data_IF_304310249621
#
_entry.id   IF_304310249621
#
_cell.length_a   1.000
_cell.length_b   1.000
_cell.length_c   1.000
_cell.angle_alpha   90.00
_cell.angle_beta   90.00
_cell.angle_gamma   90.00
#
_symmetry.space_group_name_H-M   'P 1'
#
loop_
_entity.id
_entity.type
_entity.pdbx_description
1 polymer ?
#
# COMPACT_ATOMS: atom_id res chain seq x y z
N UNK A 1 3.70 15.68 -32.93
CA UNK A 1 5.19 14.58 -32.03
C UNK A 1 3.32 14.32 -31.04
N UNK A 2 3.25 13.81 -30.76
CA UNK A 2 2.03 13.14 -29.29
C UNK A 2 2.66 13.75 -28.09
N UNK A 3 2.77 14.64 -27.39
CA UNK A 3 3.41 15.28 -25.96
C UNK A 3 2.82 13.97 -24.95
N UNK A 4 3.74 13.66 -23.90
CA UNK A 4 3.65 13.50 -22.75
C UNK A 4 3.00 14.40 -21.74
N UNK A 5 1.85 13.76 -21.12
CA UNK A 5 1.49 14.77 -19.75
C UNK A 5 1.72 13.87 -18.70
N UNK A 6 2.04 14.87 -17.90
CA UNK A 6 2.74 13.90 -16.18
C UNK A 6 1.71 14.79 -14.76
N UNK A 7 1.09 14.24 -14.61
CA UNK A 7 0.51 14.75 -13.41
C UNK A 7 1.74 13.81 -12.40
N UNK A 8 1.74 15.23 -11.09
CA UNK A 8 2.20 14.92 -9.79
C UNK A 8 1.23 14.96 -9.00
N UNK A 9 0.97 14.01 -7.89
CA UNK A 9 0.39 14.01 -7.09
C UNK A 9 1.11 13.25 -5.51
N UNK A 10 0.60 14.64 -4.82
CA UNK A 10 1.22 14.39 -2.94
C UNK A 10 0.14 14.03 -2.82
N UNK A 11 0.17 12.96 -1.80
CA UNK A 11 -0.88 12.10 -1.20
C UNK A 11 -1.09 12.43 -0.05
N UNK A 12 -1.67 12.91 0.44
CA UNK A 12 -2.38 13.15 2.25
C UNK A 12 -3.86 13.03 2.44
N UNK A 13 -3.92 12.01 3.72
CA UNK A 13 -5.22 11.82 4.52
C UNK A 13 -6.10 12.08 3.44
N UNK A 14 -6.60 13.52 4.08
CA UNK A 14 -7.92 14.09 3.60
C UNK A 14 -7.62 14.53 2.07
N UNK A 15 -7.07 15.06 1.23
CA UNK A 15 -6.26 16.26 0.09
C UNK A 15 -5.21 14.92 -0.28
N UNK A 16 -5.59 15.49 -2.08
CA UNK A 16 -4.35 15.36 -3.04
C UNK A 16 -3.99 16.69 -3.48
N UNK A 17 -2.66 16.95 -3.22
CA UNK A 17 -2.33 17.92 -4.32
C UNK A 17 -1.69 17.49 -5.62
N UNK A 18 -2.34 18.14 -6.48
CA UNK A 18 -2.13 17.63 -8.07
C UNK A 18 -1.21 18.74 -8.76
N UNK A 19 -0.73 18.66 -9.54
CA UNK A 19 0.34 19.24 -10.83
C UNK A 19 0.53 18.67 -11.84
N UNK A 20 -0.22 19.13 -12.99
CA UNK A 20 -0.41 18.71 -14.21
C UNK A 20 0.95 19.39 -15.19
N UNK A 21 1.59 18.61 -15.69
CA UNK A 21 2.68 19.52 -16.47
C UNK A 21 2.82 18.84 -17.86
N UNK A 22 3.41 19.79 -18.97
CA UNK A 22 3.82 19.12 -20.33
C UNK A 22 4.70 20.03 -20.74
N UNK A 23 6.08 19.50 -21.31
CA UNK A 23 7.54 20.39 -21.84
C UNK A 23 7.49 21.12 -20.78
N UNK A 24 7.88 20.78 -19.90
CA UNK A 24 8.49 21.96 -18.72
C UNK A 24 7.69 22.71 -18.24
N UNK A 25 6.27 22.90 -18.68
CA UNK A 25 5.77 24.19 -18.18
C UNK A 25 4.46 23.33 -17.50
N UNK A 26 4.35 24.08 -16.19
CA UNK A 26 3.14 23.53 -14.93
C UNK A 26 2.03 24.11 -15.57
N UNK A 27 0.73 23.14 -16.47
CA UNK A 27 -0.35 23.64 -16.96
C UNK A 27 -1.57 23.84 -15.98
N UNK A 28 -1.60 23.21 -14.82
CA UNK A 28 -2.43 23.14 -13.78
C UNK A 28 -1.83 23.24 -12.85
N UNK A 29 -2.62 23.34 -11.15
CA UNK A 29 -2.29 22.98 -10.24
C UNK A 29 -3.58 23.11 -9.29
N UNK A 30 -3.79 22.06 -8.76
CA UNK A 30 -5.19 22.01 -8.16
C UNK A 30 -5.00 20.91 -6.49
N UNK A 31 -6.16 21.41 -5.63
CA UNK A 31 -5.73 20.56 -4.30
C UNK A 31 -7.42 20.02 -4.22
N UNK A 32 -7.37 18.33 -4.16
CA UNK A 32 -8.50 17.81 -4.02
C UNK A 32 -9.03 16.71 -3.19
N UNK A 33 -10.18 16.50 -2.77
CA UNK A 33 -10.50 15.49 -2.09
C UNK A 33 -9.78 14.44 -1.98
N UNK A 34 -9.29 13.49 -1.01
CA UNK A 34 -8.74 12.29 -1.34
C UNK A 34 -10.23 11.22 -1.21
N UNK A 35 -10.62 11.38 -2.58
CA UNK A 35 -11.72 10.20 -2.49
C UNK A 35 -11.52 9.53 -4.00
N UNK A 36 -12.45 9.09 -4.27
CA UNK A 36 -12.65 8.45 -5.50
C UNK A 36 -13.52 9.12 -6.54
N UNK A 37 -14.59 9.35 -5.94
CA UNK A 37 -15.75 9.99 -6.97
C UNK A 37 -14.86 11.53 -7.01
N UNK A 38 -14.14 11.98 -6.18
CA UNK A 38 -13.67 13.65 -6.62
C UNK A 38 -12.29 13.30 -7.41
N UNK A 39 -11.59 12.27 -7.31
CA UNK A 39 -10.09 11.80 -8.15
C UNK A 39 -10.57 11.51 -9.80
N UNK A 40 -11.61 10.60 -9.46
CA UNK A 40 -11.96 10.11 -11.22
C UNK A 40 -12.90 11.63 -11.65
N UNK A 41 -13.90 12.30 -11.10
CA UNK A 41 -14.16 13.46 -11.58
C UNK A 41 -12.65 14.97 -12.30
N UNK A 42 -12.42 15.00 -11.58
CA UNK A 42 -11.40 16.18 -11.65
C UNK A 42 -10.07 15.20 -12.93
N UNK A 43 -9.50 14.10 -12.76
CA UNK A 43 -9.23 13.65 -13.75
C UNK A 43 -9.65 13.71 -15.06
N UNK A 44 -10.70 13.68 -15.43
CA UNK A 44 -11.95 13.69 -16.50
C UNK A 44 -11.46 15.15 -17.21
N UNK A 45 -12.23 15.72 -15.92
CA UNK A 45 -12.37 17.12 -16.36
C UNK A 45 -10.94 17.66 -17.35
N UNK A 46 -9.32 17.13 -16.30
CA UNK A 46 -8.45 17.46 -16.64
C UNK A 46 -8.00 17.40 -18.16
N UNK A 47 -8.14 15.70 -18.42
CA UNK A 47 -8.42 15.17 -19.62
C UNK A 47 -8.74 15.57 -20.64
N UNK A 48 -10.80 16.15 -20.34
CA UNK A 48 -10.90 17.16 -21.44
C UNK A 48 -10.72 18.22 -21.84
N UNK A 49 -9.78 19.28 -20.80
CA UNK A 49 -9.52 20.65 -20.99
C UNK A 49 -8.38 21.02 -21.34
N UNK A 50 -7.49 19.55 -21.33
CA UNK A 50 -6.05 19.72 -21.93
C UNK A 50 -6.11 18.67 -23.31
N UNK A 51 -7.40 18.13 -23.72
CA UNK A 51 -7.37 17.45 -24.28
C UNK A 51 -6.47 15.96 -24.76
N UNK A 52 -6.37 15.61 -23.85
CA UNK A 52 -5.44 14.72 -23.18
C UNK A 52 -5.46 12.82 -23.96
N UNK A 53 -5.22 12.39 -24.50
CA UNK A 53 -5.41 10.70 -24.47
C UNK A 53 -4.75 10.16 -23.22
N UNK A 54 -5.93 9.07 -22.60
CA UNK A 54 -4.94 8.39 -21.80
C UNK A 54 -3.74 7.95 -22.03
N UNK A 55 -3.18 7.22 -22.76
CA UNK A 55 -2.14 6.40 -23.40
C UNK A 55 -1.02 7.67 -23.23
N UNK A 56 -1.18 8.96 -23.23
CA UNK A 56 0.04 9.75 -23.17
C UNK A 56 -0.40 10.91 -21.76
N UNK A 57 -1.08 10.37 -20.78
CA UNK A 57 -0.91 10.87 -19.63
C UNK A 57 -0.46 9.59 -18.87
N UNK A 58 0.99 9.84 -18.26
CA UNK A 58 1.76 9.21 -16.85
C UNK A 58 1.04 10.35 -15.20
N UNK A 59 0.49 9.50 -14.50
CA UNK A 59 0.51 9.83 -12.83
C UNK A 59 1.03 8.95 -12.24
N UNK A 60 2.25 10.28 -11.76
CA UNK A 60 3.16 9.92 -10.28
C UNK A 60 2.54 10.14 -9.06
N UNK A 61 2.81 9.44 -8.13
CA UNK A 61 2.33 9.52 -6.65
C UNK A 61 3.76 9.07 -5.93
N UNK A 62 4.07 9.90 -4.58
CA UNK A 62 4.56 8.58 -3.36
C UNK A 62 3.80 8.42 -3.30
N UNK A 63 4.28 6.95 -3.01
CA UNK A 63 3.47 5.75 -1.85
C UNK A 63 3.53 5.95 -0.28
N UNK A 64 2.30 6.46 0.10
CA UNK A 64 1.91 6.66 1.44
C UNK A 64 0.84 5.59 2.13
N UNK A 65 0.90 4.49 1.63
CA UNK A 65 0.24 3.40 2.16
C UNK A 65 -0.70 3.36 2.14
N UNK A 66 -1.66 3.08 3.26
CA UNK A 66 -3.10 3.68 2.74
C UNK A 66 -4.03 4.39 2.06
N UNK A 67 -3.22 5.83 2.61
CA UNK A 67 -4.01 7.16 1.86
C UNK A 67 -3.70 6.76 0.00
N UNK A 68 -2.55 6.21 -0.16
CA UNK A 68 -2.69 5.74 -1.98
C UNK A 68 -4.33 4.95 -2.31
N UNK A 69 -4.82 4.34 -1.51
CA UNK A 69 -6.00 3.73 -1.90
C UNK A 69 -7.10 3.89 -2.85
N UNK A 70 -7.51 5.41 -2.29
CA UNK A 70 -8.43 5.92 -3.69
C UNK A 70 -7.65 6.25 -4.98
N UNK A 71 -6.79 6.95 -4.77
CA UNK A 71 -6.20 7.05 -6.45
C UNK A 71 -5.73 6.10 -6.85
N UNK A 72 -5.47 5.00 -6.29
CA UNK A 72 -5.08 3.71 -7.21
C UNK A 72 -6.55 2.89 -7.71
N UNK A 73 -7.30 2.71 -7.00
CA UNK A 73 -8.26 2.43 -7.57
C UNK A 73 -9.03 3.40 -8.47
N UNK A 74 -8.91 4.65 -8.54
CA UNK A 74 -9.12 5.60 -9.55
C UNK A 74 -8.64 5.45 -10.86
N UNK A 75 -7.45 5.88 -10.74
CA UNK A 75 -6.58 5.69 -11.65
C UNK A 75 -7.03 4.23 -12.76
N UNK A 76 -6.97 2.88 -11.52
CA UNK A 76 -7.30 1.96 -12.42
C UNK A 76 -8.82 1.97 -13.28
N UNK A 77 -9.93 2.62 -12.29
CA UNK A 77 -11.02 2.74 -13.41
C UNK A 77 -10.94 3.45 -14.58
N UNK A 78 -10.18 4.55 -14.88
CA UNK A 78 -9.88 5.12 -15.63
C UNK A 78 -9.33 4.76 -16.45
N UNK A 79 -8.72 3.61 -16.35
CA UNK A 79 -7.42 2.91 -17.58
C UNK A 79 -6.02 3.70 -17.63
N UNK A 80 -5.84 4.84 -16.46
CA UNK A 80 -4.93 5.35 -16.44
C UNK A 80 -3.34 4.88 -16.14
N UNK A 81 -2.20 4.91 -16.41
CA UNK A 81 -1.25 4.76 -16.16
C UNK A 81 -0.67 5.89 -14.82
N UNK A 82 -0.70 4.67 -13.85
CA UNK A 82 -0.13 5.00 -12.58
C UNK A 82 1.34 4.84 -12.04
N UNK A 83 2.30 5.50 -11.87
CA UNK A 83 3.28 5.15 -11.65
C UNK A 83 3.56 5.60 -9.97
N UNK A 84 3.73 4.54 -8.58
CA UNK A 84 3.77 4.58 -7.17
C UNK A 84 5.19 4.66 -6.83
N UNK A 85 5.87 5.70 -6.54
CA UNK A 85 7.12 6.03 -6.65
C UNK A 85 7.81 5.57 -4.50
N UNK A 86 8.97 5.58 -4.96
CA UNK A 86 9.35 5.33 -2.86
C UNK A 86 9.84 6.85 -2.89
N UNK A 87 9.38 7.53 -1.83
CA UNK A 87 9.52 8.82 -1.53
C UNK A 87 11.15 9.36 -1.42
N UNK A 88 11.59 8.35 -0.85
CA UNK A 88 12.95 8.67 -0.76
C UNK A 88 14.10 8.70 -2.37
N UNK A 89 13.40 8.29 -3.87
CA UNK A 89 13.86 8.33 -4.96
C UNK A 89 13.30 9.83 -5.68
N UNK A 90 12.29 10.40 -5.28
CA UNK A 90 12.03 11.31 -5.68
C UNK A 90 12.66 12.55 -5.19
N UNK A 91 12.44 12.42 -3.59
CA UNK A 91 13.51 13.13 -2.69
C UNK A 91 15.34 13.50 -3.68
N UNK A 92 15.61 12.54 -3.46
CA UNK A 92 17.21 11.83 -3.99
C UNK A 92 17.41 12.85 -5.11
N UNK A 93 16.12 12.71 -6.10
CA UNK A 93 16.12 13.21 -7.24
C UNK A 93 16.71 14.35 -8.19
N UNK A 94 16.28 15.35 -6.94
CA UNK A 94 16.05 16.61 -7.15
C UNK A 94 17.99 17.62 -7.13
N UNK A 95 18.86 16.88 -6.08
CA UNK A 95 20.11 17.02 -6.32
C UNK A 95 20.39 18.29 -5.17
N UNK A 96 19.36 18.88 -4.76
CA UNK A 96 19.41 20.10 -3.65
C UNK A 96 18.21 19.50 -2.22
N UNK A 97 19.09 19.82 -1.21
CA UNK A 97 18.36 20.31 0.15
C UNK A 97 17.11 20.89 -0.21
N UNK A 98 16.26 21.32 -0.98
CA UNK A 98 15.65 22.20 0.09
C UNK A 98 14.86 22.40 1.17
N UNK A 99 15.01 23.21 1.90
CA UNK A 99 14.70 23.07 3.49
C UNK A 99 12.80 23.92 3.68
N UNK A 100 12.27 23.54 2.76
CA UNK A 100 10.79 24.54 2.72
C UNK A 100 10.12 23.59 2.10
N UNK A 101 9.00 23.62 3.18
CA UNK A 101 7.73 22.15 3.11
C UNK A 101 7.32 23.48 2.40
N UNK A 102 6.50 23.32 1.29
CA UNK A 102 5.25 23.84 1.03
C UNK A 102 4.55 22.33 0.03
N UNK A 103 3.08 22.17 0.07
CA UNK A 103 2.53 21.13 0.04
C UNK A 103 2.50 20.93 -2.03
N UNK A 104 2.20 22.31 -2.40
CA UNK A 104 2.40 22.93 -3.79
C UNK A 104 4.12 22.27 -4.75
N UNK A 105 4.77 22.78 -4.04
CA UNK A 105 6.26 22.90 -4.38
C UNK A 105 6.24 20.65 -4.79
N UNK A 106 5.56 19.98 -3.34
CA UNK A 106 5.79 18.46 -3.64
C UNK A 106 5.45 17.72 -4.83
N UNK A 107 4.11 18.48 -5.13
CA UNK A 107 3.07 18.06 -6.33
C UNK A 107 4.21 18.22 -7.46
N UNK A 108 4.23 19.35 -7.48
CA UNK A 108 5.09 19.86 -8.40
C UNK A 108 6.53 19.03 -8.57
N UNK A 109 7.02 18.58 -7.65
CA UNK A 109 8.37 17.80 -7.75
C UNK A 109 8.45 16.75 -8.31
N UNK A 110 7.02 15.74 -7.94
CA UNK A 110 6.43 14.69 -8.07
C UNK A 110 6.32 14.62 -9.91
N UNK A 111 5.48 15.55 -10.41
CA UNK A 111 5.42 15.76 -11.90
C UNK A 111 6.96 15.48 -12.87
N UNK A 112 7.54 16.67 -12.16
CA UNK A 112 9.22 17.04 -12.55
C UNK A 112 9.51 15.63 -12.73
N UNK A 113 9.83 14.65 -11.74
CA UNK A 113 10.58 13.33 -11.62
C UNK A 113 10.01 12.70 -12.76
N UNK A 114 8.54 13.05 -12.72
CA UNK A 114 7.94 11.42 -13.80
C UNK A 114 8.43 11.74 -15.08
N UNK A 115 8.59 13.19 -15.66
CA UNK A 115 8.86 13.63 -17.02
C UNK A 115 10.15 13.38 -16.66
N UNK A 116 10.97 13.34 -16.23
CA UNK A 116 12.41 13.16 -16.37
C UNK A 116 12.87 11.48 -16.60
N UNK A 117 12.00 10.76 -15.68
CA UNK A 117 12.29 9.32 -15.70
C UNK A 117 11.23 8.44 -15.88
N UNK A 118 10.34 8.73 -16.95
CA UNK A 118 9.34 8.16 -17.32
C UNK A 118 9.66 6.90 -17.86
N UNK A 119 10.72 6.79 -18.51
CA UNK A 119 11.16 5.19 -19.26
C UNK A 119 11.85 4.60 -18.16
N UNK A 120 11.87 4.65 -17.08
CA UNK A 120 11.99 4.09 -16.22
C UNK A 120 11.05 3.51 -14.79
N UNK A 121 10.03 4.03 -15.79
CA UNK A 121 8.51 3.91 -14.70
C UNK A 121 8.17 2.55 -14.67
N UNK A 122 8.21 2.46 -13.22
CA UNK A 122 6.91 1.07 -13.27
C UNK A 122 5.11 1.02 -12.67
N UNK A 123 4.72 0.60 -13.62
CA UNK A 123 3.31 1.14 -13.42
C UNK A 123 2.84 0.59 -12.55
N UNK A 124 1.98 0.60 -11.32
CA UNK A 124 1.27 0.18 -10.65
C UNK A 124 -0.09 -1.00 -11.51
N UNK A 125 0.23 -2.25 -10.67
CA UNK A 125 -1.06 -3.00 -11.19
C UNK A 125 -1.43 -3.01 -9.88
N UNK A 126 -2.96 -2.67 -10.50
CA UNK A 126 -3.79 -3.18 -9.26
C UNK A 126 -4.19 -4.89 -8.99
N UNK A 127 -3.93 -5.39 -7.71
CA UNK A 127 -3.93 -6.27 -7.33
C UNK A 127 -5.65 -7.41 -7.17
N UNK A 128 -4.95 -8.22 -7.42
CA UNK A 128 -6.71 -9.53 -7.89
C UNK A 128 -7.11 -8.78 -6.68
N UNK A 129 -8.93 -9.37 -6.60
CA UNK A 129 -9.39 -9.29 -5.35
C UNK A 129 -8.80 -9.96 -4.21
N UNK A 130 -8.99 -11.43 -4.79
CA UNK A 130 -8.28 -12.54 -3.72
C UNK A 130 -7.40 -11.96 -3.18
N UNK A 131 -6.16 -11.42 -3.65
CA UNK A 131 -4.64 -10.57 -3.04
C UNK A 131 -5.10 -9.40 -2.20
N UNK A 132 -6.05 -8.45 -2.78
CA UNK A 132 -6.46 -7.38 -1.89
C UNK A 132 -6.95 -8.15 -0.24
N UNK A 133 -7.99 -9.35 -0.84
CA UNK A 133 -8.93 -9.60 0.77
C UNK A 133 -7.62 -10.01 1.44
N UNK A 134 -6.49 -10.85 1.00
CA UNK A 134 -5.31 -11.58 1.72
C UNK A 134 -4.57 -10.64 2.41
N UNK A 135 -4.38 -9.05 1.92
CA UNK A 135 -3.48 -8.07 2.47
C UNK A 135 -4.57 -7.87 3.58
N UNK A 136 -5.87 -7.48 3.30
CA UNK A 136 -6.73 -6.97 4.96
C UNK A 136 -6.75 -7.98 5.48
N UNK A 137 -6.81 -9.17 5.88
CA UNK A 137 -7.02 -10.01 6.62
C UNK A 137 -5.33 -10.52 7.19
N UNK A 138 -4.12 -10.35 6.35
CA UNK A 138 -3.13 -10.50 7.21
C UNK A 138 -2.64 -9.11 8.02
N UNK A 139 -3.01 -8.09 7.24
CA UNK A 139 -2.84 -6.77 8.39
C UNK A 139 -3.19 -6.88 9.51
N UNK A 140 -4.55 -7.25 9.60
CA UNK A 140 -5.58 -7.65 10.77
C UNK A 140 -5.00 -8.47 11.71
N UNK A 141 -4.61 -9.27 11.07
CA UNK A 141 -4.09 -10.67 11.98
C UNK A 141 -2.58 -10.47 12.19
N UNK A 142 -1.93 -9.35 12.17
CA UNK A 142 -0.63 -8.99 11.96
C UNK A 142 -0.55 -8.04 13.46
N UNK A 143 -2.05 -7.03 13.50
CA UNK A 143 -2.21 -6.56 14.32
C UNK A 143 -2.58 -7.49 16.02
N UNK A 144 -3.44 -8.62 15.62
CA UNK A 144 -3.95 -9.24 16.86
C UNK A 144 -2.69 -9.73 17.26
N UNK A 145 -2.11 -10.45 16.04
CA UNK A 145 -0.40 -11.28 16.92
C UNK A 145 0.34 -10.12 17.54
N UNK A 146 0.48 -8.89 17.47
CA UNK A 146 1.17 -7.98 18.19
C UNK A 146 0.52 -7.66 19.53
N UNK A 147 -0.80 -7.47 19.59
CA UNK A 147 -1.30 -7.19 20.58
C UNK A 147 -1.21 -8.84 21.75
N UNK A 148 -1.36 -9.81 20.97
CA UNK A 148 -1.59 -10.69 22.03
C UNK A 148 -0.59 -11.47 22.50
N UNK A 149 1.13 -11.34 21.45
CA UNK A 149 2.49 -10.84 22.43
C UNK A 149 2.55 -10.01 23.34
N UNK A 150 1.84 -8.68 22.87
CA UNK A 150 2.06 -7.82 24.69
C UNK A 150 1.57 -8.24 25.15
N UNK A 151 0.55 -8.65 25.63
CA UNK A 151 -0.48 -9.41 26.83
C UNK A 151 0.24 -10.44 27.16
N UNK A 152 0.52 -11.59 26.36
CA UNK A 152 1.51 -12.85 26.87
C UNK A 152 2.90 -12.25 27.42
N UNK A 153 3.86 -11.03 27.30
CA UNK A 153 4.92 -10.86 27.62
C UNK A 153 4.66 -10.43 28.82
N UNK A 154 3.69 -9.45 29.13
CA UNK A 154 3.23 -9.01 30.45
C UNK A 154 2.35 -10.12 31.43
N UNK A 155 1.82 -11.26 31.05
CA UNK A 155 1.51 -12.20 31.91
C UNK A 155 2.51 -13.15 32.50
N UNK A 156 3.79 -13.10 31.55
CA UNK A 156 5.33 -13.66 32.25
C UNK A 156 6.36 -12.96 33.33
N UNK A 157 6.32 -11.73 32.91
CA UNK A 157 7.03 -10.59 33.19
C UNK A 157 7.02 -10.23 34.84
N UNK A 158 5.36 -9.99 34.66
CA UNK A 158 5.00 -8.95 35.92
C UNK A 158 4.71 -10.16 37.26
N UNK A 159 4.55 -11.31 37.24
CA UNK A 159 4.60 -11.98 38.16
C UNK A 159 5.53 -11.91 39.46
N UNK A 160 6.55 -11.56 39.04
CA UNK A 160 7.84 -11.46 40.29
C UNK A 160 7.56 -10.18 40.69
N UNK A 161 6.95 -9.06 40.24
CA UNK A 161 6.73 -7.44 40.34
C UNK A 161 5.80 -6.89 41.05
N UNK A 162 4.84 -7.97 41.36
CA UNK A 162 3.30 -7.24 41.87
C UNK A 162 2.85 -8.57 43.02
N UNK A 163 2.36 -7.49 43.95
CA UNK A 163 1.53 -8.67 44.85
C UNK A 163 0.63 -9.56 44.07
N UNK A 164 0.95 -11.24 44.90
CA UNK A 164 0.59 -12.25 44.54
C UNK A 164 -0.96 -12.08 44.34
N UNK A 165 -2.05 -11.30 44.89
CA UNK A 165 -3.54 -10.91 45.08
C UNK A 165 -3.58 -10.29 43.60
N UNK A 166 -3.38 -9.07 43.47
CA UNK A 166 -3.20 -8.22 42.51
C UNK A 166 -2.77 -9.29 41.24
N UNK A 167 -2.55 -9.93 41.21
CA UNK A 167 -1.23 -10.50 40.03
C UNK A 167 -2.29 -11.63 39.51
N UNK A 168 -3.09 -12.24 40.83
CA UNK A 168 -3.88 -13.30 40.19
C UNK A 168 -4.99 -12.52 39.63
N UNK A 169 -5.72 -11.52 40.13
CA UNK A 169 -7.03 -10.93 39.37
C UNK A 169 -6.45 -10.32 38.05
N UNK A 170 -5.60 -9.69 37.89
CA UNK A 170 -5.20 -8.96 36.56
C UNK A 170 -4.68 -10.18 35.33
N UNK A 171 -3.62 -11.55 35.84
CA UNK A 171 -3.86 -12.67 34.93
C UNK A 171 -5.00 -13.58 34.87
N UNK A 172 -6.19 -13.62 35.10
CA UNK A 172 -7.44 -13.54 35.37
C UNK A 172 -7.83 -12.97 33.83
N UNK A 173 -8.11 -11.57 33.98
CA UNK A 173 -8.17 -10.79 33.01
C UNK A 173 -7.38 -11.07 31.72
N UNK A 174 -6.29 -10.72 31.59
CA UNK A 174 -5.49 -10.95 31.04
C UNK A 174 -5.24 -12.00 29.71
N UNK A 175 -5.52 -13.18 30.51
CA UNK A 175 -6.21 -15.05 29.84
C UNK A 175 -7.22 -14.91 29.37
N UNK A 176 -8.45 -13.96 29.90
CA UNK A 176 -9.39 -13.96 28.97
C UNK A 176 -9.15 -13.22 27.55
N UNK A 177 -8.42 -12.07 27.57
CA UNK A 177 -7.99 -11.61 25.97
C UNK A 177 -6.66 -12.33 25.63
N UNK A 178 -6.40 -13.02 26.29
CA UNK A 178 -5.32 -13.35 25.31
C UNK A 178 -6.07 -14.52 24.42
N UNK A 179 -7.26 -15.23 25.22
CA UNK A 179 -8.15 -16.54 24.28
C UNK A 179 -8.74 -15.31 23.31
N UNK A 180 -9.21 -14.88 23.47
CA UNK A 180 -10.11 -13.81 22.39
C UNK A 180 -9.67 -13.42 21.15
N UNK A 181 -7.84 -13.01 21.46
CA UNK A 181 -6.67 -12.95 20.66
C UNK A 181 -6.94 -14.32 19.61
N UNK A 182 -6.26 -15.39 20.51
CA UNK A 182 -6.44 -16.83 19.93
C UNK A 182 -7.78 -17.17 18.77
N UNK A 183 -8.24 -17.42 19.33
CA UNK A 183 -9.58 -17.37 18.93
C UNK A 183 -9.70 -16.46 17.48
N UNK A 184 -9.31 -15.47 17.28
CA UNK A 184 -9.70 -14.37 16.09
C UNK A 184 -8.51 -14.77 15.24
N UNK A 185 -7.44 -14.98 15.93
CA UNK A 185 -6.42 -15.47 14.76
C UNK A 185 -6.64 -16.36 14.16
N UNK A 186 -7.36 -17.34 14.57
CA UNK A 186 -7.46 -18.73 13.53
C UNK A 186 -8.82 -18.75 12.99
N UNK A 187 -10.03 -18.08 12.95
CA UNK A 187 -10.39 -17.64 12.58
C UNK A 187 -10.00 -16.90 10.98
N UNK A 188 -9.47 -15.96 11.36
CA UNK A 188 -8.42 -14.83 10.24
C UNK A 188 -7.42 -15.81 9.45
N UNK A 189 -6.70 -16.93 9.79
CA UNK A 189 -5.77 -17.94 9.43
C UNK A 189 -7.22 -18.64 8.52
N UNK A 190 -8.68 -19.14 9.03
CA UNK A 190 -9.20 -19.93 8.31
C UNK A 190 -9.97 -19.37 7.21
N UNK A 191 -10.28 -18.09 7.29
CA UNK A 191 -10.45 -17.14 6.09
C UNK A 191 -9.65 -17.24 5.14
N UNK A 192 -8.31 -16.99 5.77
CA UNK A 192 -7.04 -16.57 4.31
C UNK A 192 -6.89 -17.82 3.66
N UNK A 193 -6.96 -19.17 4.50
CA UNK A 193 -6.66 -20.63 3.45
C UNK A 193 -7.86 -20.61 2.47
N UNK A 194 -9.40 -20.02 3.22
CA UNK A 194 -10.56 -20.28 2.14
C UNK A 194 -10.33 -19.55 0.79
N UNK A 195 -9.76 -18.52 1.26
CA UNK A 195 -9.67 -17.06 0.10
C UNK A 195 -8.40 -17.77 -0.83
N UNK A 196 -6.86 -18.46 -0.59
CA UNK A 196 -6.35 -19.28 -1.30
C UNK A 196 -6.59 -19.97 -1.86
N UNK A 197 -7.30 -21.36 -1.51
CA UNK A 197 -8.17 -22.48 -2.21
C UNK A 197 -9.26 -21.84 -3.23
N UNK A 198 -9.71 -20.88 -2.63
CA UNK A 198 -10.73 -20.31 -4.50
C UNK A 198 -10.32 -20.16 -5.42
N UNK A 199 -8.95 -19.59 -5.45
CA UNK A 199 -8.49 -18.86 -6.42
C UNK A 199 -7.02 -20.26 -6.94
N UNK A 200 -7.14 -20.95 -8.36
CA UNK A 200 -6.32 -22.06 -8.41
C UNK A 200 -4.91 -21.79 -8.69
N UNK A 201 -4.76 -20.13 -9.16
CA UNK A 201 -3.35 -20.16 -9.11
C UNK A 201 -2.39 -19.53 -8.14
N UNK A 202 -3.24 -19.07 -6.76
CA UNK A 202 -3.01 -18.85 -5.53
C UNK A 202 -2.94 -20.15 -5.18
N UNK A 203 -3.74 -21.19 -4.73
CA UNK A 203 -3.71 -22.55 -4.62
C UNK A 203 -2.18 -22.76 -5.09
N UNK A 204 -1.79 -23.05 -5.92
CA UNK A 204 -0.52 -23.68 -6.79
C UNK A 204 0.87 -22.69 -6.37
N UNK A 205 0.55 -22.15 -6.22
CA UNK A 205 1.63 -20.94 -5.34
C UNK A 205 1.79 -21.37 -3.92
N UNK A 206 0.98 -21.39 -3.52
CA UNK A 206 1.05 -21.87 -1.75
C UNK A 206 1.46 -23.44 -1.59
N UNK A 207 1.14 -24.49 -2.58
CA UNK A 207 1.69 -25.38 -2.60
C UNK A 207 3.32 -25.46 -2.78
N UNK A 208 3.13 -25.04 -3.66
CA UNK A 208 4.36 -24.87 -4.45
C UNK A 208 5.78 -24.45 -2.90
N UNK A 209 5.58 -23.62 -2.21
CA UNK A 209 5.93 -22.37 -1.22
C UNK A 209 6.08 -23.61 0.09
N UNK A 210 5.05 -24.42 0.30
CA UNK A 210 5.06 -25.35 1.19
C UNK A 210 5.85 -26.66 1.20
N UNK A 211 6.07 -27.27 0.00
CA UNK A 211 6.98 -28.06 -0.51
C UNK A 211 8.49 -27.80 -0.30
N UNK A 212 9.19 -26.42 -0.03
CA UNK A 212 10.31 -25.88 1.00
C UNK A 212 10.25 -25.99 1.83
N UNK A 213 11.08 -26.95 2.85
CA UNK A 213 11.68 -27.04 3.94
C UNK A 213 11.34 -26.15 4.95
N UNK A 214 10.55 -26.13 5.52
CA UNK A 214 10.71 -24.96 6.76
C UNK A 214 9.45 -23.94 6.68
N UNK A 215 9.00 -23.89 5.37
CA UNK A 215 8.14 -23.01 5.27
C UNK A 215 6.80 -23.56 5.39
N UNK A 216 6.25 -23.10 6.44
CA UNK A 216 4.78 -23.07 6.91
C UNK A 216 3.65 -22.63 6.25
N UNK A 217 2.41 -22.60 6.48
CA UNK A 217 1.01 -21.86 6.48
C UNK A 217 1.75 -20.26 5.66
N UNK A 218 1.69 -19.87 7.50
CA UNK A 218 1.82 -18.55 7.49
C UNK A 218 2.74 -17.64 6.78
N UNK A 219 4.35 -18.57 6.47
CA UNK A 219 5.20 -17.67 5.39
C UNK A 219 4.69 -17.74 4.34
N UNK A 220 4.23 -19.23 4.03
CA UNK A 220 3.74 -18.97 2.46
C UNK A 220 3.16 -18.42 1.72
N UNK A 221 1.75 -18.32 2.99
CA UNK A 221 0.76 -16.54 2.77
C UNK A 221 1.14 -15.28 2.74
N UNK A 222 2.46 -15.44 3.01
CA UNK A 222 2.73 -13.82 3.33
C UNK A 222 3.39 -13.59 2.69
N UNK A 223 4.14 -14.59 2.12
CA UNK A 223 4.97 -14.74 0.77
C UNK A 223 4.21 -14.32 -0.55
N UNK A 224 3.27 -14.83 -0.63
CA UNK A 224 1.80 -14.30 -1.89
C UNK A 224 1.54 -13.08 -1.50
N UNK A 225 1.15 -12.38 -0.18
CA UNK A 225 0.43 -11.22 -0.14
C UNK A 225 1.34 -10.48 -0.32
N UNK A 226 3.12 -10.17 0.22
CA UNK A 226 4.09 -9.12 -0.23
C UNK A 226 4.22 -9.54 -1.62
N UNK A 227 4.39 -10.15 -2.52
CA UNK A 227 4.63 -10.21 -3.12
C UNK A 227 3.93 -10.02 -4.60
N UNK A 228 2.29 -9.87 -4.07
CA UNK A 228 1.43 -9.61 -5.20
C UNK A 228 0.84 -10.74 -5.79
N UNK A 229 0.98 -11.96 -5.35
CA UNK A 229 1.14 -13.40 -5.88
C UNK A 229 2.32 -13.53 -7.05
N UNK A 230 3.63 -13.08 -6.49
CA UNK A 230 4.59 -13.09 -7.23
C UNK A 230 4.74 -12.48 -8.81
N UNK A 231 4.08 -11.20 -8.35
CA UNK A 231 4.03 -10.20 -9.75
C UNK A 231 4.26 -8.72 -9.59
N UNK A 232 4.70 -8.67 -8.18
CA UNK A 232 5.11 -7.08 -7.88
C UNK A 232 6.69 -6.80 -8.10
N UNK A 233 7.71 -8.02 -8.27
CA UNK A 233 9.12 -8.21 -8.35
C UNK A 233 9.06 -9.04 -9.54
N UNK A 234 10.64 -8.59 -10.46
CA UNK A 234 10.58 -9.34 -11.97
C UNK A 234 12.17 -10.14 -11.40
N UNK A 235 12.66 -10.39 -9.93
CA UNK A 235 13.33 -11.32 -9.71
C UNK A 235 13.79 -11.20 -8.01
N UNK A 236 14.14 -12.28 -7.57
CA UNK A 236 14.60 -12.12 -6.34
C UNK A 236 15.32 -11.08 -5.31
N UNK A 237 16.43 -10.52 -6.27
CA UNK A 237 17.08 -9.88 -5.64
C UNK A 237 15.88 -8.54 -5.24
N UNK A 238 15.15 -8.04 -6.11
CA UNK A 238 13.77 -7.31 -5.34
C UNK A 238 13.32 -7.21 -4.83
N UNK A 239 13.09 -8.30 -3.51
CA UNK A 239 12.35 -8.32 -2.70
C UNK A 239 13.57 -8.20 -1.25
#
# INVERSE_FOLDING_TARGET
MNNFYFIGVDVSKKKLDVCLMCNNQVLHEEIIPNNSTAIISQFRAIQQEYEIDGNHLIICAEYTGQYTYPLTCSCSALGIKLWLENPSSIKYSSGSIQRGKDDKTDAKRIAIYAMRFHDKARYYKHPTKEIERLKQLEAERSLYVKDLNKYQAQLNDQAEYMDAKLFKEKSKRLKKLIRVFEERIEELNTEMNQVIHSCEVLYHQYCLLQSVEGVGAVVATNMIVVTDGFTRFDNARQF
#
